data_IF_436128544738
#
_entry.id   IF_436128544738
#
_cell.length_a   1.000
_cell.length_b   1.000
_cell.length_c   1.000
_cell.angle_alpha   90.00
_cell.angle_beta   90.00
_cell.angle_gamma   90.00
#
_symmetry.space_group_name_H-M   'P 1'
#
loop_
_entity.id
_entity.type
_entity.pdbx_description
1 polymer ?
#
# COMPACT_ATOMS: atom_id res chain seq x y z
N UNK A 1 14.24 14.81 9.36
CA UNK A 1 13.45 14.04 9.42
C UNK A 1 12.44 14.40 8.45
N UNK A 2 11.57 13.76 7.58
CA UNK A 2 10.51 13.98 6.88
C UNK A 2 9.37 13.82 7.33
N UNK A 3 8.26 14.77 7.17
CA UNK A 3 7.15 14.91 7.81
C UNK A 3 6.34 14.44 7.28
N UNK A 4 5.53 12.99 7.82
CA UNK A 4 4.38 12.51 7.21
C UNK A 4 3.46 13.31 6.64
N UNK A 5 2.99 12.59 5.71
CA UNK A 5 1.74 13.22 5.09
C UNK A 5 0.64 12.90 5.42
N UNK A 6 -0.39 14.03 5.18
CA UNK A 6 -1.42 13.70 6.19
C UNK A 6 -2.35 12.95 5.09
N UNK A 7 -1.84 12.20 4.16
CA UNK A 7 -2.91 11.18 3.86
C UNK A 7 -2.36 9.99 3.46
N UNK A 8 -2.78 9.22 3.42
CA UNK A 8 -1.96 8.01 3.18
C UNK A 8 -3.32 6.55 2.62
N UNK A 9 -2.41 5.51 2.32
CA UNK A 9 -2.60 4.58 0.96
C UNK A 9 -3.52 3.65 2.10
N UNK A 10 -4.60 2.82 1.58
CA UNK A 10 -4.63 1.53 2.68
C UNK A 10 -4.76 0.58 1.56
N UNK A 11 -4.36 -0.97 2.05
CA UNK A 11 -4.55 -2.22 1.14
C UNK A 11 -4.78 -3.36 1.77
N UNK A 12 -5.51 -3.86 1.70
CA UNK A 12 -5.93 -5.66 2.22
C UNK A 12 -5.11 -6.41 1.81
N UNK A 13 -4.42 -7.32 2.41
CA UNK A 13 -3.78 -8.18 1.53
C UNK A 13 -4.26 -9.89 1.90
N UNK A 14 -5.05 -10.32 1.14
CA UNK A 14 -6.14 -11.14 0.98
C UNK A 14 -5.26 -12.80 0.61
N UNK A 15 -5.50 -13.84 1.38
CA UNK A 15 -4.75 -14.77 0.59
C UNK A 15 -4.31 -15.22 -0.65
N UNK A 16 -5.30 -14.47 -1.65
CA UNK A 16 -4.72 -14.99 -3.18
C UNK A 16 -4.22 -14.02 -3.66
N UNK A 17 -3.58 -13.25 -3.27
CA UNK A 17 -2.18 -12.71 -4.28
C UNK A 17 -2.44 -13.41 -5.56
N UNK A 18 -1.55 -12.53 -6.79
CA UNK A 18 -1.32 -13.12 -7.83
C UNK A 18 -0.28 -14.58 -7.66
N UNK A 19 0.36 -14.07 -6.85
CA UNK A 19 1.46 -15.21 -6.49
C UNK A 19 1.19 -16.55 -5.88
N UNK A 20 -0.05 -16.64 -5.03
CA UNK A 20 -0.83 -17.35 -4.37
C UNK A 20 -0.18 -17.84 -2.96
N UNK A 21 0.50 -16.80 -2.83
CA UNK A 21 0.73 -16.42 -1.50
C UNK A 21 -0.27 -15.61 -0.62
N UNK A 22 -0.45 -16.23 1.12
CA UNK A 22 -1.19 -15.52 2.07
C UNK A 22 -0.31 -14.17 2.11
N UNK A 23 -1.20 -13.15 2.82
CA UNK A 23 -0.93 -11.86 2.97
C UNK A 23 0.37 -11.94 3.91
N UNK A 24 0.36 -12.63 4.87
CA UNK A 24 1.58 -12.74 5.83
C UNK A 24 2.84 -13.23 4.97
N UNK A 25 2.83 -13.83 4.05
CA UNK A 25 3.91 -15.06 3.56
C UNK A 25 4.34 -13.00 2.43
N UNK A 26 3.49 -12.56 1.90
CA UNK A 26 3.21 -11.96 1.06
C UNK A 26 4.41 -10.20 1.67
N UNK A 27 4.25 -10.25 3.48
CA UNK A 27 5.04 -9.61 4.11
C UNK A 27 5.97 -9.94 4.24
N UNK A 28 6.72 -11.03 4.39
CA UNK A 28 7.69 -11.87 4.72
C UNK A 28 8.37 -12.03 3.52
N UNK A 29 8.26 -11.70 2.29
CA UNK A 29 8.72 -11.78 1.10
C UNK A 29 9.55 -10.32 0.95
N UNK A 30 8.83 -9.67 1.18
CA UNK A 30 9.05 -8.10 0.92
C UNK A 30 9.90 -7.71 1.70
N UNK A 31 9.71 -8.21 3.47
CA UNK A 31 10.90 -7.95 4.72
C UNK A 31 12.07 -8.00 3.95
N UNK A 32 12.02 -9.51 3.46
CA UNK A 32 13.43 -10.10 3.18
C UNK A 32 14.44 -9.39 2.61
N UNK A 33 13.54 -9.17 0.96
CA UNK A 33 14.02 -8.34 -0.08
C UNK A 33 14.42 -7.12 0.32
N UNK A 34 13.78 -6.26 1.31
CA UNK A 34 14.03 -4.60 1.29
C UNK A 34 15.65 -4.59 2.13
N UNK A 35 15.89 -6.06 3.25
CA UNK A 35 16.96 -5.83 4.27
C UNK A 35 17.67 -6.61 3.13
N UNK A 36 17.71 -7.05 2.00
CA UNK A 36 18.80 -6.97 0.41
C UNK A 36 19.10 -5.96 -0.03
N UNK A 37 18.04 -5.02 -0.58
CA UNK A 37 17.88 -4.16 -1.19
C UNK A 37 17.59 -2.87 -1.39
N UNK A 38 16.94 -2.82 0.04
CA UNK A 38 16.49 -1.01 0.95
C UNK A 38 15.13 -0.96 -0.06
N UNK A 39 14.72 -1.53 -1.01
CA UNK A 39 13.68 -0.75 -1.69
C UNK A 39 13.34 -2.05 -2.89
N UNK A 40 12.01 -1.91 -2.73
CA UNK A 40 10.94 -2.92 -3.36
C UNK A 40 9.62 -1.89 -4.45
N UNK A 41 9.52 -2.61 -5.26
CA UNK A 41 8.72 -2.32 -6.03
C UNK A 41 7.21 -3.33 -5.67
N UNK A 42 6.25 -2.81 -4.91
CA UNK A 42 5.38 -3.85 -4.26
C UNK A 42 3.99 -3.90 -5.09
N UNK A 43 3.25 -4.79 -5.46
CA UNK A 43 2.70 -5.23 -6.31
C UNK A 43 0.80 -5.08 -5.49
N UNK A 44 0.53 -4.16 -6.26
CA UNK A 44 -0.93 -3.63 -5.70
C UNK A 44 -1.87 -4.40 -6.11
N UNK A 45 -2.18 -5.53 -6.29
CA UNK A 45 -3.31 -6.27 -6.41
C UNK A 45 -4.66 -5.96 -6.45
N UNK A 46 -4.66 -5.25 -5.45
CA UNK A 46 -5.89 -4.66 -4.81
C UNK A 46 -6.58 -3.56 -5.36
N UNK A 47 -5.28 -2.81 -6.03
CA UNK A 47 -5.95 -1.52 -6.84
C UNK A 47 -5.88 -2.24 -8.26
N UNK A 48 -7.18 -3.11 -8.44
CA UNK A 48 -7.03 -3.71 -10.27
C UNK A 48 -7.40 -2.67 -11.19
N UNK A 49 -7.88 -1.46 -10.93
CA UNK A 49 -8.40 -0.37 -11.91
C UNK A 49 -7.21 0.70 -12.00
N UNK A 50 -6.12 0.68 -10.98
CA UNK A 50 -5.04 1.31 -10.80
C UNK A 50 -5.44 2.35 -9.76
N UNK A 51 -5.08 3.44 -9.74
CA UNK A 51 -5.06 4.99 -8.85
C UNK A 51 -5.75 5.55 -9.80
N UNK A 52 -6.72 6.17 -9.02
CA UNK A 52 -6.95 7.30 -9.81
C UNK A 52 -6.38 8.51 -9.93
N UNK A 53 -5.89 9.39 -11.46
CA UNK A 53 -5.53 10.25 -11.07
C UNK A 53 -5.50 11.47 -10.45
N UNK A 54 -6.63 11.91 -9.63
CA UNK A 54 -6.45 13.00 -8.49
C UNK A 54 -5.11 12.35 -7.52
N UNK A 55 -5.77 11.22 -6.95
CA UNK A 55 -4.82 10.61 -6.16
C UNK A 55 -3.46 10.50 -6.44
N UNK A 56 -3.25 9.79 -7.48
CA UNK A 56 -1.98 9.64 -7.96
C UNK A 56 -1.03 11.07 -8.54
N UNK A 57 -1.80 12.08 -8.33
CA UNK A 57 -1.17 13.39 -8.66
C UNK A 57 -0.89 13.89 -7.39
N UNK A 58 -2.16 13.85 -6.46
CA UNK A 58 -1.90 14.46 -4.88
C UNK A 58 -0.19 13.79 -4.40
N UNK A 59 -0.31 12.18 -4.44
CA UNK A 59 1.05 11.71 -3.32
C UNK A 59 1.85 11.90 -4.36
N UNK A 60 2.23 12.00 -5.13
CA UNK A 60 3.26 12.05 -6.44
C UNK A 60 3.76 13.60 -5.90
N UNK A 61 3.13 14.34 -6.02
CA UNK A 61 3.34 15.55 -5.26
C UNK A 61 3.82 15.49 -4.02
N UNK A 62 3.38 14.63 -3.03
CA UNK A 62 3.83 14.87 -1.75
C UNK A 62 5.46 13.79 -1.86
N UNK A 63 5.45 13.01 -2.57
CA UNK A 63 6.79 12.45 -2.62
C UNK A 63 7.64 13.29 -3.00
N UNK A 64 7.52 14.38 -4.23
CA UNK A 64 8.48 15.63 -4.88
C UNK A 64 8.49 16.66 -3.33
N UNK A 65 7.54 16.86 -2.74
CA UNK A 65 8.06 17.88 -1.43
C UNK A 65 8.50 16.92 -0.08
N UNK A 66 8.82 15.37 -0.50
CA UNK A 66 9.77 14.80 0.77
C UNK A 66 9.10 14.93 1.78
N UNK A 67 7.43 14.66 1.70
CA UNK A 67 7.05 14.26 2.39
C UNK A 67 7.14 12.95 2.81
N UNK A 68 6.92 11.81 4.09
CA UNK A 68 7.16 10.98 3.64
C UNK A 68 5.54 10.26 3.76
N UNK A 69 5.15 8.96 2.76
CA UNK A 69 3.57 8.82 2.68
C UNK A 69 3.97 7.07 2.83
N UNK A 70 2.91 7.03 3.35
CA UNK A 70 2.37 6.04 4.19
C UNK A 70 1.70 5.01 3.38
N UNK A 71 1.89 3.77 2.91
CA UNK A 71 1.03 2.70 2.70
C UNK A 71 0.62 1.72 4.14
N UNK A 72 -0.49 1.69 4.30
CA UNK A 72 -1.17 0.93 5.44
C UNK A 72 -1.38 -0.89 5.12
N UNK A 73 -0.90 -1.69 5.55
CA UNK A 73 -1.58 -3.22 5.11
C UNK A 73 -2.25 -3.59 6.45
N UNK A 74 -3.36 -4.34 6.04
CA UNK A 74 -4.18 -5.24 6.71
C UNK A 74 -3.84 -6.70 5.77
N UNK A 75 -3.51 -7.51 7.21
CA UNK A 75 -3.64 -9.20 6.46
C UNK A 75 -4.64 -10.01 6.99
N UNK A 76 -4.90 -10.54 6.52
CA UNK A 76 -5.99 -11.29 6.45
C UNK A 76 -7.33 -10.98 6.37
N UNK A 77 -8.59 -11.64 7.66
CA UNK A 77 -9.76 -10.94 7.17
C UNK A 77 -10.08 -10.19 8.75
N UNK A 78 -9.17 -10.05 9.85
CA UNK A 78 -9.23 -9.01 10.82
C UNK A 78 -9.30 -7.75 10.77
N UNK A 79 -10.19 -6.95 11.21
CA UNK A 79 -10.62 -5.47 10.88
C UNK A 79 -9.60 -4.41 11.90
N UNK A 80 -7.63 -4.60 11.27
CA UNK A 80 -6.51 -4.14 11.68
C UNK A 80 -5.62 -3.79 10.84
N UNK A 81 -4.82 -2.71 11.08
CA UNK A 81 -3.96 -2.07 10.33
C UNK A 81 -2.72 -3.09 11.20
N UNK A 82 -1.83 -3.89 10.54
CA UNK A 82 -0.72 -4.89 10.84
C UNK A 82 0.83 -4.41 10.64
N UNK A 83 0.59 -3.67 8.95
CA UNK A 83 2.34 -3.16 8.60
C UNK A 83 2.09 -1.55 8.28
N UNK A 84 2.99 -0.97 8.23
CA UNK A 84 3.08 0.28 7.72
C UNK A 84 4.69 0.09 6.55
N UNK A 85 4.40 0.85 5.46
CA UNK A 85 5.65 0.89 4.30
C UNK A 85 5.53 2.43 4.20
N UNK A 86 6.53 2.97 3.82
CA UNK A 86 6.74 4.54 3.22
C UNK A 86 6.98 4.56 1.74
N UNK A 87 6.01 4.93 0.76
CA UNK A 87 6.15 5.05 -0.52
C UNK A 87 6.54 5.80 -1.29
N UNK A 88 7.55 5.35 -1.87
CA UNK A 88 9.20 6.34 -2.69
C UNK A 88 8.60 6.28 -4.12
N UNK A 89 7.64 5.80 -4.58
CA UNK A 89 7.48 6.14 -5.95
C UNK A 89 6.31 5.63 -6.68
N UNK A 90 5.69 5.64 -7.58
CA UNK A 90 4.45 4.86 -7.63
C UNK A 90 4.37 5.15 -9.40
N UNK A 91 3.91 3.89 -9.58
CA UNK A 91 3.88 3.91 -11.26
C UNK A 91 2.58 3.23 -11.47
N UNK A 92 1.84 4.14 -12.25
CA UNK A 92 -0.03 3.49 -12.53
C UNK A 92 0.19 3.40 -14.21
N UNK A 93 -0.36 3.10 -14.78
CA UNK A 93 -1.35 2.28 -16.40
C UNK A 93 -2.49 2.50 -16.01
N UNK A 94 -3.53 2.88 -17.61
CA UNK A 94 -5.11 2.52 -17.86
C UNK A 94 -5.00 1.25 -18.29
N UNK A 95 -4.06 0.61 -18.62
CA UNK A 95 -4.39 -1.06 -18.86
C UNK A 95 -2.71 -1.55 -17.57
N UNK A 96 -3.02 -3.14 -17.39
CA UNK A 96 -2.39 -3.67 -15.98
C UNK A 96 -0.79 -3.34 -16.65
N UNK A 97 0.30 -2.86 -16.16
CA UNK A 97 1.33 -3.15 -16.65
C UNK A 97 2.56 -3.60 -15.94
N UNK A 98 3.97 -3.95 -16.24
CA UNK A 98 4.94 -5.03 -15.48
C UNK A 98 5.20 -3.97 -14.69
N UNK A 99 6.42 -4.58 -13.68
CA UNK A 99 6.67 -3.98 -12.94
C UNK A 99 7.50 -3.08 -13.51
N UNK A 100 8.20 -2.21 -13.08
CA UNK A 100 9.08 -0.78 -13.84
C UNK A 100 10.36 -1.50 -13.39
N UNK A 101 10.89 -2.43 -12.64
CA UNK A 101 12.01 -2.92 -12.06
C UNK A 101 12.14 -4.31 -11.63
N UNK A 102 12.53 -4.96 -12.54
CA UNK A 102 12.11 -6.70 -11.54
C UNK A 102 13.45 -6.67 -11.12
N UNK A 103 14.65 -6.15 -11.32
CA UNK A 103 15.59 -6.23 -10.15
C UNK A 103 15.46 -5.98 -8.93
N UNK A 104 14.11 -4.64 -8.68
CA UNK A 104 13.87 -4.04 -7.41
C UNK A 104 12.23 -4.62 -7.04
N UNK A 105 12.43 -6.29 -7.80
CA UNK A 105 10.66 -7.04 -7.31
C UNK A 105 10.92 -8.53 -6.36
N UNK A 106 10.66 -8.40 -5.90
CA UNK A 106 10.68 -9.74 -5.24
C UNK A 106 10.42 -10.55 -5.95
N UNK A 107 10.49 -11.96 -6.78
CA UNK A 107 10.60 -12.81 -6.93
C UNK A 107 9.11 -13.43 -7.38
N UNK A 108 8.28 -13.97 -6.56
CA UNK A 108 6.92 -14.01 -6.90
C UNK A 108 6.14 -13.24 -7.55
N UNK A 109 6.42 -12.15 -7.78
CA UNK A 109 5.40 -10.82 -8.42
C UNK A 109 6.17 -10.20 -9.48
N UNK A 110 7.32 -10.76 -9.77
CA UNK A 110 8.27 -10.37 -11.04
C UNK A 110 7.65 -10.42 -12.70
N UNK A 111 6.52 -11.41 -12.97
CA UNK A 111 5.49 -11.34 -13.96
C UNK A 111 4.13 -10.97 -13.77
N UNK A 112 3.82 -10.28 -12.38
CA UNK A 112 2.28 -9.52 -12.46
C UNK A 112 2.31 -8.59 -13.70
N UNK A 113 1.16 -8.31 -13.77
CA UNK A 113 0.38 -7.43 -14.60
C UNK A 113 -1.03 -6.12 -13.59
N UNK A 114 0.16 -5.19 -13.48
CA UNK A 114 -0.89 -4.56 -12.47
C UNK A 114 -1.34 -2.95 -12.54
N UNK A 115 -2.50 -2.29 -12.45
CA UNK A 115 -2.72 -0.81 -12.88
C UNK A 115 -2.12 0.05 -11.97
N UNK A 116 -1.18 -0.64 -10.68
CA UNK A 116 -0.64 0.16 -9.75
C UNK A 116 0.40 -0.41 -9.25
N UNK A 117 1.89 0.19 -9.13
CA UNK A 117 2.86 -0.81 -8.38
C UNK A 117 3.06 0.80 -7.44
N UNK A 118 3.34 -0.12 -6.31
CA UNK A 118 4.73 1.27 -5.06
C UNK A 118 5.83 0.88 -4.74
N UNK A 119 6.70 1.96 -5.10
CA UNK A 119 8.31 1.34 -4.72
C UNK A 119 7.50 1.93 -2.95
N UNK A 120 8.49 0.70 -2.53
CA UNK A 120 8.25 0.34 -0.74
C UNK A 120 9.78 0.52 -0.34
N UNK A 121 10.11 1.46 1.03
CA UNK A 121 11.72 1.48 1.32
C UNK A 121 11.62 0.97 2.21
N UNK A 122 10.33 0.98 3.42
CA UNK A 122 10.28 0.07 4.66
C UNK A 122 9.29 -0.88 4.78
N UNK A 123 9.24 -1.66 5.83
CA UNK A 123 8.26 -2.25 5.82
C UNK A 123 7.81 -2.94 7.39
N UNK A 124 7.35 -1.85 8.35
CA UNK A 124 7.57 -2.48 9.38
C UNK A 124 5.83 -2.90 10.15
N UNK A 125 6.01 -3.64 11.34
CA UNK A 125 4.70 -3.10 12.17
C UNK A 125 4.39 -1.74 12.33
N UNK A 126 2.61 -1.64 12.11
CA UNK A 126 1.78 -0.46 12.15
C UNK A 126 1.78 -0.12 13.58
N UNK A 127 1.76 1.40 14.05
CA UNK A 127 1.90 1.97 15.78
C UNK A 127 0.19 2.48 15.64
N UNK A 128 -0.40 2.89 14.49
CA UNK A 128 -1.43 3.28 14.92
C UNK A 128 -2.79 2.11 14.06
N UNK A 129 -3.82 2.21 14.47
CA UNK A 129 -4.56 1.32 14.40
C UNK A 129 -5.82 2.35 13.28
N UNK A 130 -6.63 1.20 13.21
CA UNK A 130 -7.71 1.74 12.02
C UNK A 130 -8.66 2.70 12.83
N UNK A 131 -8.77 2.78 13.77
CA UNK A 131 -9.54 3.66 14.36
C UNK A 131 -9.07 5.21 14.21
N UNK A 132 -7.64 5.02 13.81
CA UNK A 132 -6.65 6.43 14.11
C UNK A 132 -7.38 6.94 12.12
N UNK A 133 -7.56 6.47 11.90
CA UNK A 133 -8.22 6.90 10.73
C UNK A 133 -9.56 6.96 9.79
N UNK A 134 -9.52 7.78 9.12
CA UNK A 134 -10.77 7.99 8.39
C UNK A 134 -11.12 8.03 6.86
N UNK A 135 -11.80 6.86 6.31
CA UNK A 135 -11.98 6.99 4.92
C UNK A 135 -12.33 8.50 4.41
N UNK A 136 -11.25 8.89 3.12
CA UNK A 136 -11.30 10.82 2.78
C UNK A 136 -12.94 10.53 1.99
N UNK A 137 -13.06 9.90 1.39
CA UNK A 137 -13.91 9.87 0.47
C UNK A 137 -15.61 10.27 1.02
N UNK A 138 -15.54 9.17 1.91
CA UNK A 138 -16.41 8.81 2.47
C UNK A 138 -16.98 9.57 4.21
N UNK A 139 -15.43 9.93 5.22
CA UNK A 139 -15.63 10.49 6.48
C UNK A 139 -15.57 9.52 7.32
N UNK A 140 -16.15 8.09 6.88
CA UNK A 140 -16.59 7.00 7.71
C UNK A 140 -15.26 6.59 8.62
N UNK A 141 -15.28 6.10 9.88
CA UNK A 141 -14.05 5.85 10.04
C UNK A 141 -13.40 4.06 9.84
N UNK A 142 -12.53 4.19 9.40
CA UNK A 142 -11.36 2.56 9.08
C UNK A 142 -11.87 1.58 9.57
N UNK A 143 -12.45 1.66 10.83
CA UNK A 143 -12.35 0.48 12.07
C UNK A 143 -13.74 -0.10 11.42
N UNK A 144 -14.75 0.98 11.08
CA UNK A 144 -16.18 0.59 10.63
C UNK A 144 -16.36 -0.22 9.16
N UNK A 145 -15.50 0.09 8.31
CA UNK A 145 -15.44 0.01 7.07
C UNK A 145 -14.57 -1.31 7.09
N UNK A 146 -13.73 -1.46 7.63
CA UNK A 146 -12.97 -2.87 8.10
C UNK A 146 -13.58 -3.93 8.41
N UNK A 147 -14.61 -3.58 9.64
CA UNK A 147 -15.34 -4.72 9.98
C UNK A 147 -16.13 -6.02 9.03
N UNK A 148 -16.65 -4.77 8.19
CA UNK A 148 -17.49 -5.41 7.03
C UNK A 148 -16.28 -6.76 6.14
N UNK A 149 -15.55 -6.39 6.35
CA UNK A 149 -14.67 -7.61 5.55
C UNK A 149 -14.58 -7.46 3.42
N UNK A 150 -14.53 -6.46 3.76
CA UNK A 150 -14.96 -5.83 1.93
C UNK A 150 -13.71 -4.57 1.78
N UNK A 151 -13.73 -4.33 2.15
CA UNK A 151 -12.97 -3.30 1.87
C UNK A 151 -11.29 -3.51 1.83
N UNK A 152 -11.24 -3.74 0.82
CA UNK A 152 -9.65 -4.10 -0.19
C UNK A 152 -8.67 -3.06 0.13
N UNK A 153 -9.14 -1.88 -0.47
CA UNK A 153 -8.19 -0.75 -0.72
C UNK A 153 -8.80 0.47 -0.03
N UNK A 154 -8.36 1.77 -0.05
CA UNK A 154 -8.67 3.37 -0.29
C UNK A 154 -7.20 4.22 0.42
N UNK A 155 -8.29 5.23 0.22
CA UNK A 155 -7.16 6.74 0.69
C UNK A 155 -7.66 7.03 2.03
N UNK A 156 -6.90 7.11 2.74
CA UNK A 156 -7.16 7.27 4.38
C UNK A 156 -6.76 8.42 4.92
N UNK A 157 -7.07 8.80 5.90
CA UNK A 157 -6.82 10.46 6.51
C UNK A 157 -6.42 10.32 7.89
N UNK A 158 -5.87 10.66 8.96
CA UNK A 158 -5.62 10.79 10.08
C UNK A 158 -7.15 11.22 11.03
N UNK A 159 -6.92 10.64 12.10
CA UNK A 159 -8.08 11.67 13.11
C UNK A 159 -7.62 12.31 13.70
N UNK A 160 -8.07 13.80 13.48
CA UNK A 160 -7.44 14.69 14.47
C UNK A 160 -6.45 15.77 13.96
N UNK A 161 -6.23 15.42 13.05
CA UNK A 161 -5.22 16.71 12.00
C UNK A 161 -5.78 17.51 10.98
#
# INVERSE_FOLDING_TARGET
MAQVYKHAIFLRLGANTGSGLSGLHTIREYQIFLAQHGEAWFSAGALTMGMSERYRCEFQDAIDYCYALELYLSVGKEAGLDYVAEVAAIATGKERIPTPDEELTPEPWRADLRGTWLKIRSLKPAELTADDFTVINTGARLSDVLSGGKYHFGYVKRVGE
#
